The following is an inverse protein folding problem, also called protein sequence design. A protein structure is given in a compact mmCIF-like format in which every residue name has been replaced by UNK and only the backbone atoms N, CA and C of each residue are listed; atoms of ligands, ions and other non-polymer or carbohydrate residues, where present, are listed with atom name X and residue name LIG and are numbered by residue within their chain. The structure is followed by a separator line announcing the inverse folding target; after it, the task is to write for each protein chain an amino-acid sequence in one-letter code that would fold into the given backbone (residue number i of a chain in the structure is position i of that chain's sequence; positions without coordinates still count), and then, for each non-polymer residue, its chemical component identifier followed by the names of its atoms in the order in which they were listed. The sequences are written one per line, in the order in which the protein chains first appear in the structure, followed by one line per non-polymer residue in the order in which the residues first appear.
data_IF_892578737930
#
_entry.id   IF_892578737930
#
_cell.length_a   1.000
_cell.length_b   1.000
_cell.length_c   1.000
_cell.angle_alpha   90.00
_cell.angle_beta   90.00
_cell.angle_gamma   90.00
#
_symmetry.space_group_name_H-M   'P 1'
#
loop_
_entity.id
_entity.type
_entity.pdbx_description
1 polymer ?
#
# COMPACT_ATOMS: atom_id res chain seq x y z
N UNK A 1 20.46 -7.07 3.24
CA UNK A 1 21.21 -7.66 2.45
C UNK A 1 20.95 -6.71 0.54
N UNK A 2 22.08 -6.38 0.01
CA UNK A 2 22.26 -5.27 -0.61
C UNK A 2 21.09 -5.62 -2.00
N UNK A 3 21.57 -6.88 -2.26
CA UNK A 3 20.39 -8.02 -3.78
C UNK A 3 19.50 -8.55 -3.22
N UNK A 4 18.46 -8.04 -2.35
CA UNK A 4 17.54 -8.67 -1.90
C UNK A 4 16.19 -8.48 -2.84
N UNK A 5 16.11 -7.10 -3.52
CA UNK A 5 15.35 -7.16 -4.60
C UNK A 5 15.40 -8.21 -5.99
N UNK A 6 16.77 -8.64 -6.12
CA UNK A 6 17.37 -9.15 -7.08
C UNK A 6 17.10 -11.04 -6.77
N UNK A 7 17.53 -10.98 -5.63
CA UNK A 7 17.09 -12.47 -5.15
C UNK A 7 15.70 -12.86 -5.03
N UNK A 8 14.68 -11.75 -4.86
CA UNK A 8 13.37 -11.89 -4.75
C UNK A 8 12.53 -11.80 -6.20
N UNK A 9 13.69 -11.41 -7.32
CA UNK A 9 13.41 -11.73 -8.56
C UNK A 9 12.68 -10.28 -8.77
N UNK A 10 12.74 -9.07 -8.47
CA UNK A 10 12.03 -8.11 -8.42
C UNK A 10 13.24 -6.94 -9.01
N UNK A 11 11.93 -6.25 -9.52
CA UNK A 11 12.79 -4.86 -10.59
C UNK A 11 12.54 -3.42 -9.87
N UNK A 12 13.28 -2.51 -10.14
CA UNK A 12 12.97 -1.47 -9.54
C UNK A 12 13.08 -0.05 -10.71
N UNK A 13 11.99 0.63 -10.71
CA UNK A 13 12.18 1.95 -11.60
C UNK A 13 12.53 3.24 -10.66
N UNK A 14 13.47 4.08 -10.51
CA UNK A 14 13.61 4.88 -9.64
C UNK A 14 12.38 6.28 -9.73
N UNK A 15 11.51 6.32 -8.42
CA UNK A 15 10.44 7.67 -8.66
C UNK A 15 10.58 8.45 -9.33
N UNK A 16 10.11 9.42 -10.20
CA UNK A 16 10.21 10.95 -10.97
C UNK A 16 9.75 11.97 -9.68
N UNK A 17 8.96 11.78 -9.16
CA UNK A 17 8.83 12.02 -7.39
C UNK A 17 9.69 12.48 -6.47
N UNK A 18 10.15 11.14 -5.91
CA UNK A 18 10.63 11.02 -4.74
C UNK A 18 12.50 10.37 -4.56
N UNK A 19 13.36 10.45 -4.18
CA UNK A 19 14.65 9.81 -4.29
C UNK A 19 14.55 7.94 -3.72
N UNK A 20 13.35 7.44 -4.36
CA UNK A 20 13.08 6.12 -3.61
C UNK A 20 12.58 5.39 -4.81
N UNK A 21 13.04 4.11 -4.89
CA UNK A 21 12.62 3.10 -6.14
C UNK A 21 11.27 2.87 -5.68
N UNK A 22 10.21 2.31 -7.01
CA UNK A 22 9.29 1.98 -7.01
C UNK A 22 9.44 0.46 -7.73
N UNK A 23 8.90 -0.40 -7.16
CA UNK A 23 8.92 -1.67 -7.18
C UNK A 23 8.27 -2.30 -8.75
N UNK A 24 8.89 -2.56 -9.51
CA UNK A 24 7.80 -2.82 -11.25
C UNK A 24 6.47 -3.83 -10.92
N UNK A 25 7.28 -4.73 -10.01
CA UNK A 25 6.02 -5.82 -10.21
C UNK A 25 5.08 -5.39 -9.59
N UNK A 26 4.96 -4.53 -8.32
CA UNK A 26 3.61 -4.51 -7.46
C UNK A 26 2.33 -3.23 -8.23
N UNK A 27 1.01 -4.28 -8.11
CA UNK A 27 0.33 -2.90 -9.06
C UNK A 27 0.36 -1.67 -8.57
N UNK A 28 0.28 -0.80 -7.36
CA UNK A 28 0.13 -0.05 -7.02
C UNK A 28 1.35 0.56 -5.65
N UNK A 29 1.34 2.09 -6.04
CA UNK A 29 3.01 2.41 -5.25
C UNK A 29 2.35 4.02 -4.73
N UNK A 30 3.22 4.05 -3.09
CA UNK A 30 2.64 5.10 -2.93
C UNK A 30 4.35 5.87 -2.73
N UNK A 31 4.40 7.03 -3.19
CA UNK A 31 5.35 7.20 -3.24
C UNK A 31 5.52 8.77 -2.66
N UNK A 32 6.16 8.66 -1.46
CA UNK A 32 6.50 9.17 -0.40
C UNK A 32 7.68 10.05 -0.09
N UNK A 33 7.56 11.29 0.93
CA UNK A 33 8.51 12.06 0.87
C UNK A 33 8.46 11.60 2.66
N UNK A 34 9.94 12.07 2.98
CA UNK A 34 10.46 11.31 5.01
C UNK A 34 10.18 12.80 5.05
N UNK A 35 8.83 12.91 6.24
CA UNK A 35 9.03 14.21 6.84
C UNK A 35 9.74 13.83 8.61
N UNK A 36 9.29 12.91 9.19
CA UNK A 36 10.19 12.69 10.62
C UNK A 36 9.98 11.12 10.47
N UNK A 37 10.92 10.91 11.64
CA UNK A 37 10.83 9.38 12.07
C UNK A 37 10.57 10.20 13.69
N UNK A 38 9.49 9.54 14.49
CA UNK A 38 9.08 9.36 15.88
C UNK A 38 10.13 8.82 16.58
N UNK A 39 10.07 9.10 18.20
CA UNK A 39 11.15 8.45 18.92
C UNK A 39 11.16 6.95 19.23
N UNK A 40 9.30 6.67 19.13
CA UNK A 40 8.85 5.24 18.86
C UNK A 40 9.61 4.62 17.81
N UNK A 41 10.03 5.05 17.09
CA UNK A 41 10.38 4.50 15.34
C UNK A 41 9.27 4.54 14.64
N UNK A 42 8.04 4.98 14.82
CA UNK A 42 7.18 5.20 13.89
C UNK A 42 7.70 6.15 12.37
N UNK A 43 7.70 6.13 11.30
CA UNK A 43 7.72 7.13 10.32
C UNK A 43 6.87 7.55 9.75
N UNK A 44 6.78 8.97 9.96
CA UNK A 44 5.94 9.96 8.86
C UNK A 44 6.35 10.27 7.94
N UNK A 45 5.89 9.65 6.58
CA UNK A 45 5.85 10.23 5.02
C UNK A 45 4.43 11.20 5.05
N UNK A 46 4.85 11.55 3.81
CA UNK A 46 3.86 12.48 3.09
C UNK A 46 4.25 11.78 1.89
N UNK A 47 2.89 11.41 1.48
CA UNK A 47 2.20 11.08 0.09
C UNK A 47 2.52 11.86 -1.35
N UNK A 48 3.58 12.29 -1.81
CA UNK A 48 3.47 12.87 -3.21
C UNK A 48 2.84 12.43 -4.63
N UNK A 49 2.82 11.05 -3.96
CA UNK A 49 2.13 10.74 -5.80
C UNK A 49 1.75 9.30 -5.56
N UNK A 50 0.35 8.56 -6.01
CA UNK A 50 0.03 7.60 -6.07
C UNK A 50 -0.05 7.31 -7.55
N UNK A 51 0.92 5.73 -7.70
CA UNK A 51 0.34 5.18 -9.24
C UNK A 51 -0.06 3.84 -9.12
N UNK A 52 -0.70 3.25 -9.96
CA UNK A 52 -1.56 1.95 -9.99
C UNK A 52 -2.02 1.74 -11.63
N UNK A 53 -1.15 -0.08 -11.67
CA UNK A 53 -1.89 -0.63 -12.84
C UNK A 53 -2.97 -0.37 -13.29
N UNK A 54 -3.82 -0.15 -14.36
CA UNK A 54 -5.16 -0.24 -14.73
C UNK A 54 -5.63 -1.58 -14.47
N UNK A 55 -5.08 -2.61 -14.07
CA UNK A 55 -5.34 -4.03 -13.96
C UNK A 55 -6.00 -3.92 -12.94
N UNK A 56 -5.79 -3.19 -11.61
CA UNK A 56 -6.42 -2.59 -10.24
C UNK A 56 -6.99 -1.68 -10.26
N UNK A 57 -7.63 -1.24 -11.01
CA UNK A 57 -8.83 -0.39 -11.45
C UNK A 57 -9.72 -0.65 -11.91
N UNK A 58 -11.43 0.08 -11.38
CA UNK A 58 -13.00 -0.44 -11.29
C UNK A 58 -13.30 1.06 -11.60
N UNK A 59 -13.82 1.03 -12.87
CA UNK A 59 -14.64 2.38 -13.40
C UNK A 59 -13.59 3.67 -12.81
N UNK A 60 -11.96 3.69 -13.48
CA UNK A 60 -10.82 4.56 -12.77
C UNK A 60 -10.84 5.34 -11.26
N UNK A 61 -11.19 3.96 -10.87
CA UNK A 61 -10.77 4.13 -9.30
C UNK A 61 -10.20 2.79 -8.98
N UNK A 62 -9.09 3.05 -8.03
CA UNK A 62 -8.58 1.66 -7.36
C UNK A 62 -9.61 0.88 -6.44
N UNK A 63 -9.31 -0.44 -7.18
CA UNK A 63 -10.38 -0.90 -6.33
C UNK A 63 -9.73 -2.06 -5.36
N UNK A 64 -9.84 -2.20 -4.30
CA UNK A 64 -9.20 -3.16 -2.95
C UNK A 64 -9.18 -4.28 -3.42
N UNK A 65 -10.66 -4.69 -3.96
CA UNK A 65 -10.84 -6.12 -4.55
C UNK A 65 -9.80 -6.83 -5.70
N UNK A 66 -9.05 -6.11 -6.29
CA UNK A 66 -7.97 -6.09 -7.29
C UNK A 66 -6.45 -5.88 -7.10
N UNK A 67 -6.48 -4.89 -5.55
CA UNK A 67 -5.16 -4.63 -5.31
C UNK A 67 -4.78 -6.15 -4.50
N UNK A 68 -5.58 -6.36 -3.87
CA UNK A 68 -5.12 -7.32 -2.49
C UNK A 68 -4.50 -7.51 -1.73
N UNK A 69 -4.75 -6.11 -0.48
CA UNK A 69 -3.85 -5.76 -0.05
C UNK A 69 -4.09 -6.50 1.26
N UNK A 70 -2.69 -6.85 1.93
CA UNK A 70 -2.65 -7.77 2.94
C UNK A 70 -2.44 -6.97 4.50
N UNK A 71 -2.25 -7.56 5.49
CA UNK A 71 -2.51 -6.71 6.86
C UNK A 71 -1.46 -7.83 7.93
N UNK A 72 -0.59 -7.15 8.64
CA UNK A 72 -0.21 -8.52 9.33
C UNK A 72 -0.37 -8.80 10.64
N UNK A 73 -0.64 -10.02 10.99
CA UNK A 73 -1.38 -10.74 12.30
C UNK A 73 0.07 -10.89 13.41
N UNK A 74 -0.16 -9.83 13.89
CA UNK A 74 0.88 -10.14 15.24
C UNK A 74 0.95 -11.21 16.14
N UNK A 75 -0.41 -12.00 16.37
CA UNK A 75 -0.63 -13.06 16.99
C UNK A 75 0.41 -14.62 16.27
N UNK A 76 0.41 -14.66 15.26
CA UNK A 76 0.35 -16.01 14.49
C UNK A 76 0.94 -15.39 13.76
N UNK A 77 2.31 -14.12 13.58
CA UNK A 77 3.11 -13.62 12.33
C UNK A 77 3.17 -14.14 11.30
N UNK A 78 1.80 -13.55 10.87
CA UNK A 78 1.19 -14.03 9.42
C UNK A 78 1.18 -12.96 8.86
N UNK A 79 1.05 -12.97 7.54
CA UNK A 79 0.04 -11.73 6.66
C UNK A 79 -1.25 -12.51 6.31
N UNK A 80 -2.18 -11.77 6.18
CA UNK A 80 -3.93 -12.05 5.81
C UNK A 80 -3.87 -11.22 5.28
N UNK A 81 -4.96 -11.70 3.84
CA UNK A 81 -5.40 -10.45 3.16
C UNK A 81 -6.62 -10.30 3.84
N UNK A 82 -6.82 -8.78 3.56
CA UNK A 82 -8.79 -7.95 3.36
C UNK A 82 -9.91 -8.72 3.46
N UNK A 83 -10.52 -9.00 3.70
CA UNK A 83 -11.20 -9.56 3.12
C UNK A 83 -12.82 -8.70 2.43
N UNK A 84 -13.66 -9.50 2.48
CA UNK A 84 -14.84 -8.28 1.63
C UNK A 84 -15.68 -7.67 2.25
N UNK A 85 -16.08 -6.76 1.56
CA UNK A 85 -17.14 -5.56 1.79
C UNK A 85 -17.93 -5.87 3.08
N UNK A 86 -17.88 -5.12 4.14
CA UNK A 86 -19.15 -6.11 5.17
C UNK A 86 -19.53 -4.59 5.78
N UNK A 87 -19.82 -3.67 5.51
CA UNK A 87 -19.99 -2.07 5.98
C UNK A 87 -19.98 -1.19 5.07
N UNK A 88 -20.37 0.30 5.25
CA UNK A 88 -20.39 1.30 4.27
C UNK A 88 -19.88 2.39 4.94
N UNK A 89 -19.04 3.20 5.76
CA UNK A 89 -18.47 3.91 6.24
C UNK A 89 -19.29 5.28 6.26
N UNK A 90 -19.76 6.41 6.93
CA UNK A 90 -20.15 7.33 6.99
C UNK A 90 -22.01 7.10 6.84
N UNK A 91 -22.45 6.02 6.63
CA UNK A 91 -23.75 5.24 6.11
C UNK A 91 -24.43 4.58 7.03
N UNK A 92 -23.65 3.28 7.26
CA UNK A 92 -24.32 2.13 7.95
C UNK A 92 -24.63 2.87 9.76
N UNK A 93 -23.70 3.22 9.76
CA UNK A 93 -23.26 4.21 11.41
C UNK A 93 -24.50 4.75 11.79
N UNK A 94 -25.06 5.86 10.75
CA UNK A 94 -26.64 6.72 11.05
C UNK A 94 -27.77 5.46 11.41
N UNK A 95 -27.98 4.35 11.24
CA UNK A 95 -28.62 3.37 11.33
C UNK A 95 -28.85 3.22 13.22
N UNK A 96 -27.83 3.46 13.53
CA UNK A 96 -27.81 3.38 15.30
C UNK A 96 -28.02 3.39 16.08
N UNK A 97 -28.66 5.11 15.72
CA UNK A 97 -28.97 6.09 16.62
C UNK A 97 -29.89 5.71 17.70
#
# INVERSE_FOLDING_TARGET
VPDKLERAGLHVTKSKFVDAPVIDEFPMALECRLVKINEDGIVVGEIVNVCADESVLSDGEIDPAKVRPITFDSVHSAYIELGAVVGKAFADGKKIK
#
